data_IF_644022988607
#
_entry.id   IF_644022988607
#
_cell.length_a   1.000
_cell.length_b   1.000
_cell.length_c   1.000
_cell.angle_alpha   90.00
_cell.angle_beta   90.00
_cell.angle_gamma   90.00
#
_symmetry.space_group_name_H-M   'P 1'
#
loop_
_entity.id
_entity.type
_entity.pdbx_description
1 polymer ?
#
# COMPACT_ATOMS: atom_id res chain seq x y z
N UNK A 1 -20.56 -11.19 0.68
CA UNK A 1 -20.03 -10.73 2.22
C UNK A 1 -20.46 -12.09 3.31
N UNK A 2 -19.57 -11.40 4.14
CA UNK A 2 -20.16 -12.77 5.83
C UNK A 2 -20.93 -12.13 6.57
N UNK A 3 -22.02 -12.91 6.54
CA UNK A 3 -23.40 -12.51 7.40
C UNK A 3 -23.75 -13.22 8.81
N UNK A 4 -23.31 -12.36 9.85
CA UNK A 4 -23.92 -13.32 11.06
C UNK A 4 -25.53 -13.14 11.29
N UNK A 5 -26.09 -13.57 11.73
CA UNK A 5 -27.76 -13.74 11.87
C UNK A 5 -28.04 -14.22 13.47
N UNK A 6 -28.44 -13.09 14.66
CA UNK A 6 -28.73 -13.62 16.12
C UNK A 6 -30.22 -13.55 16.12
N UNK A 7 -30.93 -14.47 16.33
CA UNK A 7 -31.95 -14.32 16.54
C UNK A 7 -32.53 -15.52 16.80
N UNK A 8 -33.49 -15.39 18.15
CA UNK A 8 -33.59 -16.75 19.05
C UNK A 8 -34.91 -17.59 18.42
N UNK A 9 -36.13 -16.68 17.69
CA UNK A 9 -37.39 -17.07 16.98
C UNK A 9 -36.62 -18.23 15.91
N UNK A 10 -36.91 -19.67 16.10
CA UNK A 10 -35.95 -20.19 14.42
C UNK A 10 -37.27 -19.77 13.08
N UNK A 11 -38.23 -19.84 13.06
CA UNK A 11 -39.01 -19.37 12.14
C UNK A 11 -38.26 -18.17 11.26
N UNK A 12 -38.12 -17.08 12.17
CA UNK A 12 -37.68 -15.75 12.03
C UNK A 12 -36.09 -15.98 11.40
N UNK A 13 -34.85 -16.65 12.08
CA UNK A 13 -34.14 -17.09 11.60
C UNK A 13 -33.36 -17.28 10.86
N UNK A 14 -34.37 -18.65 10.08
CA UNK A 14 -34.60 -19.84 8.43
C UNK A 14 -35.07 -18.68 8.22
N UNK A 15 -35.97 -18.05 7.81
CA UNK A 15 -36.49 -17.08 6.98
C UNK A 15 -35.23 -16.03 6.56
N UNK A 16 -34.46 -15.41 7.64
CA UNK A 16 -33.49 -14.20 7.08
C UNK A 16 -32.41 -14.82 7.06
N UNK A 17 -31.93 -16.06 7.37
CA UNK A 17 -31.07 -17.22 6.73
C UNK A 17 -31.34 -17.27 5.19
N UNK A 18 -32.25 -17.94 4.69
CA UNK A 18 -32.62 -18.20 3.42
C UNK A 18 -32.65 -16.67 2.09
N UNK A 19 -33.52 -15.61 3.08
CA UNK A 19 -33.26 -14.73 1.96
C UNK A 19 -31.95 -13.97 1.39
N UNK A 20 -31.04 -13.75 2.66
CA UNK A 20 -29.84 -13.59 2.78
C UNK A 20 -28.50 -14.37 1.63
N UNK A 21 -28.97 -16.22 2.03
CA UNK A 21 -28.65 -16.95 1.52
C UNK A 21 -28.93 -16.84 -0.46
N UNK A 22 -29.98 -16.48 -0.66
CA UNK A 22 -30.17 -16.48 -1.94
C UNK A 22 -29.36 -15.22 -2.73
N UNK A 23 -29.28 -14.00 -1.93
CA UNK A 23 -28.53 -13.36 -2.36
C UNK A 23 -27.26 -13.17 -2.85
N UNK A 24 -26.64 -14.60 -2.26
CA UNK A 24 -25.12 -14.85 -2.37
C UNK A 24 -24.27 -14.97 -1.93
N UNK A 25 -25.25 -14.29 -0.31
CA UNK A 25 -23.90 -13.96 0.73
C UNK A 25 -23.74 -15.61 1.73
N UNK A 26 -22.59 -15.69 2.18
CA UNK A 26 -22.26 -16.52 3.20
C UNK A 26 -22.71 -16.35 4.87
N UNK A 27 -23.85 -17.52 5.48
CA UNK A 27 -24.48 -16.44 6.45
C UNK A 27 -24.33 -17.67 7.07
N UNK A 28 -24.05 -16.77 8.55
CA UNK A 28 -23.92 -17.69 9.64
C UNK A 28 -24.79 -16.90 10.95
N UNK A 29 -25.41 -18.29 11.13
CA UNK A 29 -26.72 -18.24 12.47
C UNK A 29 -26.43 -18.57 14.11
N UNK A 30 -26.59 -17.69 15.24
CA UNK A 30 -26.52 -17.76 16.22
C UNK A 30 -28.19 -18.08 16.75
N UNK A 31 -28.59 -18.28 17.85
CA UNK A 31 -29.82 -18.37 18.83
C UNK A 31 -29.88 -17.60 19.59
N UNK A 32 -28.63 -16.91 20.22
CA UNK A 32 -28.71 -15.87 21.00
C UNK A 32 -27.55 -14.52 21.33
N UNK A 33 -27.53 -13.49 21.26
CA UNK A 33 -26.35 -12.90 21.48
C UNK A 33 -24.71 -13.50 21.99
N UNK A 34 -24.76 -14.05 22.86
CA UNK A 34 -23.78 -15.01 23.23
C UNK A 34 -23.16 -15.57 22.38
N UNK A 35 -23.69 -16.58 22.07
CA UNK A 35 -23.80 -17.51 20.88
C UNK A 35 -23.23 -17.12 19.79
N UNK A 36 -23.73 -15.55 19.43
CA UNK A 36 -23.02 -14.76 17.91
C UNK A 36 -22.52 -13.98 18.44
N UNK A 37 -21.91 -13.56 19.64
CA UNK A 37 -20.54 -12.74 19.82
C UNK A 37 -19.48 -13.87 20.29
N UNK A 38 -19.47 -15.29 20.44
CA UNK A 38 -18.67 -16.20 20.43
C UNK A 38 -17.93 -16.41 18.60
N UNK A 39 -19.36 -16.32 17.82
CA UNK A 39 -19.02 -16.86 16.30
C UNK A 39 -18.28 -15.25 15.81
N UNK A 40 -18.80 -14.33 16.67
CA UNK A 40 -18.03 -13.12 15.59
C UNK A 40 -16.87 -13.08 16.12
N UNK A 41 -16.12 -13.31 17.35
CA UNK A 41 -14.80 -13.53 17.96
C UNK A 41 -13.98 -14.24 16.80
N UNK A 42 -14.66 -15.45 16.71
CA UNK A 42 -13.38 -16.49 15.87
C UNK A 42 -13.94 -16.34 14.80
N UNK A 43 -14.83 -16.12 13.74
CA UNK A 43 -14.77 -16.15 12.38
C UNK A 43 -14.97 -14.20 11.58
N UNK A 44 -15.34 -13.65 12.93
CA UNK A 44 -15.39 -12.16 12.18
C UNK A 44 -16.91 -11.90 11.38
N UNK A 45 -17.35 -11.01 11.24
CA UNK A 45 -18.29 -10.79 9.79
C UNK A 45 -18.44 -9.28 9.53
N UNK A 46 -18.86 -9.53 8.19
CA UNK A 46 -18.96 -7.87 7.54
C UNK A 46 -20.52 -7.34 7.96
N UNK A 47 -21.48 -8.17 7.72
CA UNK A 47 -23.01 -7.42 8.40
C UNK A 47 -23.45 -8.44 9.75
N UNK A 48 -24.02 -7.97 10.47
CA UNK A 48 -24.40 -8.35 11.84
C UNK A 48 -25.91 -7.79 11.31
N UNK A 49 -27.30 -8.95 11.97
CA UNK A 49 -28.57 -8.71 11.63
C UNK A 49 -28.96 -9.66 13.20
N UNK A 50 -29.30 -8.46 13.84
CA UNK A 50 -29.71 -9.19 15.42
C UNK A 50 -31.08 -9.52 15.66
N UNK A 51 -31.59 -9.68 16.25
CA UNK A 51 -33.03 -9.21 16.92
C UNK A 51 -32.23 -8.23 18.15
N UNK A 52 -33.39 -7.53 18.72
CA UNK A 52 -33.37 -6.53 19.96
C UNK A 52 -33.45 -7.28 20.88
N UNK A 53 -34.10 -7.94 21.60
CA UNK A 53 -34.53 -8.96 22.42
C UNK A 53 -34.02 -10.55 22.17
N UNK A 54 -33.32 -10.96 22.90
CA UNK A 54 -32.68 -12.39 22.56
C UNK A 54 -32.07 -12.75 24.33
N UNK A 55 -32.16 -14.01 24.55
CA UNK A 55 -31.52 -14.60 25.63
C UNK A 55 -30.25 -14.36 25.63
N UNK A 56 -29.56 -14.21 26.86
CA UNK A 56 -28.53 -13.89 27.61
C UNK A 56 -27.88 -12.81 27.07
N UNK A 57 -27.83 -12.26 25.91
CA UNK A 57 -27.20 -11.12 25.56
C UNK A 57 -28.36 -10.34 24.32
N UNK A 58 -28.28 -9.05 24.77
CA UNK A 58 -29.53 -8.48 24.08
C UNK A 58 -28.88 -7.50 23.01
N UNK A 59 -29.56 -7.63 21.12
CA UNK A 59 -29.05 -6.69 20.35
C UNK A 59 -28.10 -5.64 20.88
N UNK A 60 -28.38 -4.67 21.40
CA UNK A 60 -28.09 -3.86 21.57
C UNK A 60 -26.76 -3.65 22.39
N UNK A 61 -26.80 -4.26 23.29
CA UNK A 61 -25.29 -4.67 24.04
C UNK A 61 -24.87 -5.59 23.16
N UNK A 62 -24.86 -7.29 22.28
CA UNK A 62 -23.92 -7.55 21.27
C UNK A 62 -23.40 -6.80 20.38
N UNK A 63 -24.41 -5.27 19.72
CA UNK A 63 -23.65 -4.26 19.06
C UNK A 63 -22.30 -3.54 19.80
N UNK A 64 -22.78 -2.97 20.92
CA UNK A 64 -21.81 -2.64 22.02
C UNK A 64 -20.54 -3.37 22.18
N UNK A 65 -20.40 -4.84 22.08
CA UNK A 65 -19.41 -5.35 22.28
C UNK A 65 -18.58 -5.43 21.05
N UNK A 66 -19.37 -5.39 19.88
CA UNK A 66 -18.79 -5.58 18.51
C UNK A 66 -18.19 -4.30 18.35
N UNK A 67 -18.37 -3.27 18.57
CA UNK A 67 -17.82 -1.62 18.29
C UNK A 67 -16.66 -1.35 19.40
N UNK A 68 -16.57 -1.81 20.79
CA UNK A 68 -15.38 -1.95 21.16
C UNK A 68 -14.46 -3.03 21.05
N UNK A 69 -14.52 -3.64 20.13
CA UNK A 69 -13.91 -5.10 19.73
C UNK A 69 -12.43 -4.50 18.78
N UNK A 70 -11.42 -4.92 18.77
CA UNK A 70 -10.63 -4.62 17.87
C UNK A 70 -10.59 -5.03 16.07
N UNK A 71 -11.78 -5.69 15.84
CA UNK A 71 -11.62 -6.20 14.28
C UNK A 71 -11.92 -5.42 13.10
N UNK A 72 -12.27 -5.58 12.38
CA UNK A 72 -12.72 -4.78 10.88
C UNK A 72 -14.00 -4.62 11.12
N UNK A 73 -14.32 -3.01 10.55
CA UNK A 73 -15.89 -3.39 10.96
C UNK A 73 -16.57 -3.65 10.20
N UNK A 74 -17.66 -4.09 11.00
CA UNK A 74 -19.49 -4.76 10.79
C UNK A 74 -20.22 -3.78 11.01
N UNK A 75 -21.14 -3.96 9.65
CA UNK A 75 -22.28 -3.22 9.58
C UNK A 75 -23.63 -4.00 10.37
N UNK A 76 -23.99 -2.85 11.13
CA UNK A 76 -24.57 -3.95 12.43
C UNK A 76 -26.47 -3.75 12.37
N UNK A 77 -27.22 -4.36 11.79
CA UNK A 77 -28.69 -4.27 11.14
C UNK A 77 -29.25 -4.69 12.88
N UNK A 78 -30.34 -3.77 13.56
CA UNK A 78 -30.82 -4.16 14.74
C UNK A 78 -32.39 -4.30 14.39
N UNK A 79 -33.05 -5.61 14.33
CA UNK A 79 -34.48 -6.13 14.18
C UNK A 79 -35.61 -5.46 15.48
N UNK A 80 -36.25 -4.66 15.12
CA UNK A 80 -37.32 -4.14 16.17
C UNK A 80 -38.54 -4.47 15.98
N UNK A 81 -39.43 -4.32 17.37
CA UNK A 81 -40.77 -4.67 17.37
C UNK A 81 -41.69 -3.41 16.83
N UNK A 82 -42.21 -3.43 16.30
CA UNK A 82 -43.29 -1.91 15.48
C UNK A 82 -43.65 -1.49 16.67
N UNK A 83 -43.50 0.05 16.85
CA UNK A 83 -43.88 1.40 17.63
C UNK A 83 -43.16 1.42 18.84
N UNK A 84 -42.21 1.20 19.08
CA UNK A 84 -41.11 1.50 20.32
C UNK A 84 -40.42 2.25 20.26
N UNK A 85 -41.15 3.43 20.14
CA UNK A 85 -40.36 4.70 20.43
C UNK A 85 -38.78 4.82 21.17
N UNK A 86 -39.28 4.09 22.64
CA UNK A 86 -38.10 3.95 23.80
C UNK A 86 -36.89 3.47 22.88
N UNK A 87 -36.82 2.17 22.18
CA UNK A 87 -35.88 1.13 21.82
C UNK A 87 -35.38 1.96 20.83
N UNK A 88 -35.89 3.15 20.02
CA UNK A 88 -35.20 3.99 18.90
C UNK A 88 -34.15 4.92 19.44
N UNK A 89 -33.96 5.31 20.62
CA UNK A 89 -33.37 6.24 21.69
C UNK A 89 -31.98 4.87 21.89
N UNK A 90 -32.36 4.30 22.59
CA UNK A 90 -31.67 3.30 23.07
C UNK A 90 -30.22 2.57 22.16
N UNK A 91 -31.29 2.59 20.84
CA UNK A 91 -29.78 1.81 19.63
C UNK A 91 -29.44 2.76 19.13
N UNK A 92 -30.06 4.36 18.97
CA UNK A 92 -28.83 5.14 18.67
C UNK A 92 -27.52 5.29 19.20
N UNK A 93 -27.21 5.00 20.74
CA UNK A 93 -26.74 4.91 21.88
C UNK A 93 -26.11 3.66 21.68
N UNK A 94 -26.08 2.49 21.31
CA UNK A 94 -25.49 1.42 21.09
C UNK A 94 -24.77 1.26 19.90
N UNK A 95 -24.55 2.06 19.02
CA UNK A 95 -23.98 2.12 17.64
C UNK A 95 -23.90 1.82 16.67
N UNK A 96 -25.54 1.09 16.22
CA UNK A 96 -25.93 -0.01 15.62
C UNK A 96 -26.25 1.17 13.86
N UNK A 97 -25.92 0.51 13.09
CA UNK A 97 -26.11 1.41 11.23
C UNK A 97 -27.58 1.85 10.75
N UNK A 98 -28.33 0.37 11.41
CA UNK A 98 -29.76 0.37 10.98
C UNK A 98 -30.37 -0.37 11.78
N UNK A 99 -31.62 -0.29 11.23
CA UNK A 99 -32.87 -0.62 12.42
C UNK A 99 -34.08 -1.18 10.94
N UNK A 100 -34.30 -1.86 11.21
CA UNK A 100 -35.79 -2.71 10.55
C UNK A 100 -36.90 -3.57 11.22
N UNK A 101 -38.04 -3.02 10.88
CA UNK A 101 -39.11 -2.86 12.23
C UNK A 101 -39.44 -4.36 11.41
N UNK A 102 -40.19 -5.06 12.66
CA UNK A 102 -40.95 -6.64 12.43
C UNK A 102 -42.61 -6.32 12.34
N UNK A 103 -42.97 -6.44 11.33
CA UNK A 103 -42.99 -7.32 10.16
C UNK A 103 -41.89 -6.72 9.30
N UNK A 104 -41.03 -7.17 8.51
CA UNK A 104 -40.47 -6.76 7.36
C UNK A 104 -40.50 -8.07 6.35
N UNK A 105 -40.04 -7.34 5.01
CA UNK A 105 -40.28 -8.09 3.82
C UNK A 105 -38.90 -8.40 3.25
N UNK A 106 -38.79 -9.21 2.09
CA UNK A 106 -37.41 -9.14 1.16
C UNK A 106 -36.90 -7.67 0.96
N UNK A 107 -37.79 -6.74 0.12
CA UNK A 107 -37.47 -5.42 -0.48
C UNK A 107 -36.58 -5.12 0.40
N UNK A 108 -37.16 -4.46 1.68
CA UNK A 108 -36.72 -3.92 3.19
C UNK A 108 -35.50 -4.71 3.56
N UNK A 109 -34.85 -5.78 3.69
CA UNK A 109 -33.95 -6.27 4.19
C UNK A 109 -33.30 -6.10 3.08
N UNK A 110 -33.50 -6.88 2.17
CA UNK A 110 -32.14 -6.36 0.64
C UNK A 110 -31.81 -4.90 0.43
N UNK A 111 -33.10 -4.15 0.91
CA UNK A 111 -32.18 -2.63 0.41
C UNK A 111 -30.90 -2.10 1.76
N UNK A 112 -31.74 -2.93 2.74
CA UNK A 112 -29.93 -2.71 3.87
C UNK A 112 -29.13 -3.59 3.27
N UNK A 113 -29.48 -4.45 3.20
CA UNK A 113 -27.65 -5.57 2.38
C UNK A 113 -27.24 -4.39 1.36
N UNK A 114 -27.89 -3.53 0.56
CA UNK A 114 -27.65 -2.95 -0.57
C UNK A 114 -26.48 -2.04 0.19
N UNK A 115 -27.20 -1.49 1.35
CA UNK A 115 -26.42 0.05 1.82
C UNK A 115 -25.29 -0.49 2.51
N UNK A 116 -25.41 -2.08 3.38
CA UNK A 116 -24.43 -2.57 3.98
C UNK A 116 -22.94 -2.48 3.33
N UNK A 117 -23.31 -3.25 1.87
CA UNK A 117 -22.33 -3.54 0.94
C UNK A 117 -21.25 -1.97 0.92
N UNK A 118 -22.11 -0.78 0.37
CA UNK A 118 -21.58 0.10 0.42
C UNK A 118 -20.82 0.63 1.44
N UNK A 119 -21.49 0.80 2.72
CA UNK A 119 -20.60 1.40 3.79
C UNK A 119 -19.49 0.34 4.28
N UNK A 120 -19.36 -0.66 3.86
CA UNK A 120 -18.58 -1.71 4.57
C UNK A 120 -17.64 -1.46 3.33
N UNK A 121 -17.74 -1.49 1.98
CA UNK A 121 -16.65 -1.13 0.88
C UNK A 121 -15.97 0.05 1.43
N UNK A 122 -16.59 1.47 1.79
CA UNK A 122 -16.06 2.78 2.14
C UNK A 122 -15.27 2.53 2.97
N UNK A 123 -15.53 1.73 4.41
CA UNK A 123 -14.31 1.40 5.41
C UNK A 123 -13.16 0.57 5.33
N UNK A 124 -13.26 -0.77 4.04
CA UNK A 124 -12.17 -1.49 3.89
C UNK A 124 -11.35 -0.36 3.10
N UNK A 125 -11.85 0.81 2.02
CA UNK A 125 -10.91 1.50 1.66
C UNK A 125 -10.34 2.24 2.35
N UNK A 126 -11.24 3.05 3.14
CA UNK A 126 -10.49 3.91 4.13
C UNK A 126 -8.73 3.24 4.98
N UNK A 127 -9.80 2.41 5.39
CA UNK A 127 -8.55 1.28 6.22
C UNK A 127 -7.54 0.77 5.22
N UNK A 128 -7.36 0.46 4.09
CA UNK A 128 -6.74 0.28 3.30
C UNK A 128 -4.90 1.32 3.19
N UNK A 129 -6.41 2.56 2.37
CA UNK A 129 -5.78 3.79 2.24
C UNK A 129 -4.61 4.29 3.65
N UNK A 130 -5.13 4.41 5.26
CA UNK A 130 -4.55 3.97 5.92
C UNK A 130 -3.32 3.40 6.46
N UNK A 131 -4.26 2.04 6.22
CA UNK A 131 -2.54 1.16 6.28
C UNK A 131 -0.87 1.66 4.93
N UNK A 132 -1.42 1.72 3.80
CA UNK A 132 -0.73 2.43 2.91
C UNK A 132 0.17 3.43 3.44
N UNK A 133 -0.61 4.76 3.92
CA UNK A 133 -0.14 5.87 4.43
C UNK A 133 0.77 5.53 5.65
N UNK A 134 0.35 4.70 6.66
CA UNK A 134 1.43 4.93 8.01
C UNK A 134 2.81 3.95 7.02
N UNK A 135 2.55 2.71 6.09
CA UNK A 135 3.49 2.14 5.71
C UNK A 135 4.78 3.43 4.66
N UNK A 136 4.25 4.15 4.56
CA UNK A 136 5.11 5.63 3.67
C UNK A 136 5.79 6.22 4.64
N UNK A 137 4.65 6.06 5.60
CA UNK A 137 5.79 7.36 6.94
C UNK A 137 6.98 6.79 7.69
N UNK A 138 6.64 5.18 7.62
CA UNK A 138 7.64 4.34 8.12
C UNK A 138 8.54 3.46 7.79
N UNK A 139 8.40 3.13 6.18
CA UNK A 139 9.25 2.06 5.68
C UNK A 139 10.05 3.00 4.81
N UNK A 140 11.50 2.32 4.64
CA UNK A 140 12.46 2.68 3.77
C UNK A 140 12.73 1.59 2.85
N UNK A 141 11.87 -0.04 3.04
CA UNK A 141 12.04 -0.77 2.16
C UNK A 141 11.09 -0.70 0.95
N UNK A 142 11.28 -0.98 -0.56
CA UNK A 142 10.13 -0.29 -1.62
C UNK A 142 9.54 -1.84 -1.80
N UNK A 143 10.10 -2.78 -1.15
CA UNK A 143 9.84 -4.36 -1.65
C UNK A 143 8.95 -4.57 -0.11
N UNK A 144 8.70 -4.24 0.69
CA UNK A 144 7.69 -4.08 1.40
C UNK A 144 6.49 -3.32 1.41
N UNK A 145 6.63 -1.82 0.41
CA UNK A 145 5.58 -0.89 0.07
C UNK A 145 5.00 -1.59 -1.02
N UNK A 146 5.61 -2.42 -1.84
CA UNK A 146 4.88 -3.22 -2.66
C UNK A 146 3.95 -3.99 -2.59
N UNK A 147 4.66 -5.32 -1.52
CA UNK A 147 3.51 -6.71 -1.20
C UNK A 147 2.21 -5.78 -0.22
N UNK A 148 1.98 -4.58 0.80
CA UNK A 148 1.00 -4.15 1.32
C UNK A 148 -0.06 -3.68 -0.07
N UNK A 149 1.17 -2.76 -0.77
CA UNK A 149 0.38 -2.61 -1.97
C UNK A 149 -1.01 -3.64 -2.65
N UNK A 150 -0.07 -4.56 -3.13
CA UNK A 150 -0.35 -5.51 -3.78
C UNK A 150 -1.58 -6.56 -2.57
N UNK A 151 -1.42 -6.50 -1.22
CA UNK A 151 -2.07 -7.24 -0.54
C UNK A 151 -3.78 -6.36 -0.41
N UNK A 152 -3.56 -5.35 -0.50
CA UNK A 152 -4.36 -3.85 0.09
C UNK A 152 -5.42 -4.53 -1.48
N UNK A 153 -5.01 -4.32 -2.91
CA UNK A 153 -5.49 -4.33 -3.63
C UNK A 153 -6.13 -5.39 -4.26
N UNK A 154 -5.60 -6.46 -4.08
CA UNK A 154 -6.35 -7.74 -3.88
C UNK A 154 -7.93 -8.04 -3.24
N UNK A 155 -7.36 -7.49 -1.79
CA UNK A 155 -8.48 -7.47 -1.06
C UNK A 155 -9.45 -6.72 -1.11
N UNK A 156 -9.39 -5.45 -1.65
CA UNK A 156 -10.55 -4.49 -2.09
C UNK A 156 -10.99 -4.97 -3.59
N UNK A 157 -10.51 -5.25 -4.16
CA UNK A 157 -10.80 -5.65 -5.70
C UNK A 157 -11.31 -7.30 -5.34
N UNK A 158 -11.41 -7.68 -4.74
CA UNK A 158 -11.25 -9.41 -4.72
C UNK A 158 -11.16 -9.99 -6.34
N UNK A 159 -9.50 -9.91 -6.13
CA UNK A 159 -8.53 -10.04 -7.42
C UNK A 159 -7.82 -11.53 -6.73
N UNK A 160 -7.83 -12.43 -7.59
CA UNK A 160 -7.29 -13.60 -7.13
C UNK A 160 -5.55 -13.32 -7.58
N UNK A 161 -5.00 -12.28 -8.83
CA UNK A 161 -3.41 -12.01 -9.06
C UNK A 161 -3.26 -10.97 -8.70
N UNK A 162 -1.85 -10.41 -8.75
CA UNK A 162 -2.08 -9.19 -8.07
C UNK A 162 -0.57 -9.46 -9.07
N UNK A 163 -0.06 -8.20 -9.51
CA UNK A 163 1.42 -7.44 -9.96
C UNK A 163 2.05 -6.15 -9.79
N UNK A 164 3.06 -5.70 -9.15
CA UNK A 164 3.78 -4.64 -9.69
C UNK A 164 5.16 -4.67 -10.55
N UNK A 165 5.16 -4.01 -11.75
CA UNK A 165 6.13 -4.09 -12.42
C UNK A 165 7.03 -2.62 -12.16
N UNK A 166 8.00 -2.58 -11.95
CA UNK A 166 8.86 -1.34 -11.38
C UNK A 166 9.39 -1.33 -13.03
N UNK A 167 9.34 -0.09 -13.42
CA UNK A 167 10.09 0.70 -14.33
C UNK A 167 11.65 1.47 -13.99
N UNK A 168 12.44 0.88 -14.51
CA UNK A 168 13.99 1.38 -14.47
C UNK A 168 14.32 2.17 -15.55
N UNK A 169 15.05 3.17 -14.93
CA UNK A 169 15.79 4.12 -15.70
C UNK A 169 16.32 3.85 -17.35
N UNK A 170 16.91 2.49 -17.30
CA UNK A 170 17.74 1.86 -18.70
C UNK A 170 16.59 1.25 -19.47
N UNK A 171 14.82 1.47 -19.12
CA UNK A 171 13.94 1.10 -20.05
C UNK A 171 13.70 -0.77 -19.54
N UNK A 172 14.25 -1.51 -18.83
CA UNK A 172 14.69 -2.44 -17.98
C UNK A 172 13.34 -2.33 -17.32
N UNK A 173 12.14 -3.29 -17.44
CA UNK A 173 10.98 -3.40 -16.77
C UNK A 173 11.07 -4.52 -16.17
N UNK A 174 11.12 -4.61 -14.60
CA UNK A 174 10.92 -5.66 -13.74
C UNK A 174 9.97 -6.33 -12.86
N UNK A 175 9.36 -7.53 -12.59
CA UNK A 175 8.33 -7.66 -11.75
C UNK A 175 9.17 -7.31 -10.39
N UNK A 176 8.61 -6.40 -9.81
CA UNK A 176 9.20 -6.03 -8.27
C UNK A 176 8.46 -6.86 -7.20
N UNK A 177 7.00 -7.38 -7.53
CA UNK A 177 6.64 -7.82 -6.24
C UNK A 177 4.92 -8.92 -7.59
N UNK A 178 4.72 -10.24 -6.84
CA UNK A 178 3.63 -10.72 -7.51
C UNK A 178 3.23 -11.66 -6.24
N UNK A 179 1.87 -11.58 -6.60
CA UNK A 179 0.97 -12.52 -5.47
C UNK A 179 -0.32 -13.35 -6.07
N UNK A 180 -0.68 -14.34 -5.64
CA UNK A 180 -1.95 -15.16 -6.08
C UNK A 180 -2.45 -15.84 -5.46
N UNK A 181 -3.83 -15.57 -5.31
CA UNK A 181 -4.67 -16.05 -4.12
C UNK A 181 -5.73 -16.93 -4.54
N UNK A 182 -5.72 -18.09 -3.91
CA UNK A 182 -6.92 -19.32 -4.44
C UNK A 182 -5.75 -19.75 -5.77
N UNK A 183 -4.86 -19.57 -6.68
CA UNK A 183 -4.45 -20.15 -7.54
C UNK A 183 -3.47 -20.65 -7.42
N UNK A 184 -2.44 -22.11 -8.37
CA UNK A 184 -1.38 -22.23 -8.42
C UNK A 184 -0.37 -21.27 -9.68
N UNK A 185 0.96 -21.06 -9.70
CA UNK A 185 1.21 -21.00 -10.81
C UNK A 185 1.29 -21.33 -11.97
N UNK A 186 1.20 -22.55 -12.01
CA UNK A 186 0.98 -23.58 -13.92
C UNK A 186 -0.34 -22.83 -14.04
N UNK A 187 -1.57 -22.66 -13.02
CA UNK A 187 -2.65 -22.11 -13.68
C UNK A 187 -3.32 -20.31 -13.67
N UNK A 188 -2.12 -19.76 -13.21
CA UNK A 188 -2.22 -18.24 -13.50
C UNK A 188 -1.67 -18.08 -14.54
N UNK A 189 -0.80 -18.74 -15.28
CA UNK A 189 -0.14 -18.46 -16.43
C UNK A 189 -0.87 -17.77 -17.65
N UNK A 190 -1.53 -17.80 -17.75
CA UNK A 190 -3.12 -17.00 -18.65
C UNK A 190 -3.05 -16.05 -18.70
N UNK A 191 -3.70 -15.40 -17.32
CA UNK A 191 -3.77 -14.76 -16.50
C UNK A 191 -2.47 -13.92 -16.40
N UNK A 192 -1.67 -14.21 -16.31
CA UNK A 192 -0.27 -13.80 -15.80
C UNK A 192 0.12 -13.02 -17.04
N UNK A 193 -0.08 -13.62 -18.30
CA UNK A 193 0.69 -12.68 -19.15
C UNK A 193 -0.59 -11.72 -19.64
N UNK A 194 -1.81 -12.29 -19.38
CA UNK A 194 -2.91 -10.91 -20.01
C UNK A 194 -2.58 -9.61 -18.36
N UNK A 195 -2.38 -9.85 -17.48
CA UNK A 195 -2.20 -8.73 -16.56
C UNK A 195 -0.54 -8.19 -16.96
N UNK A 196 0.51 -8.52 -18.03
CA UNK A 196 1.87 -8.04 -18.25
C UNK A 196 1.14 -7.20 -19.45
N UNK A 197 0.61 -7.62 -20.23
CA UNK A 197 0.40 -7.24 -21.75
C UNK A 197 -0.66 -5.94 -21.19
N UNK A 198 -1.42 -5.67 -20.66
CA UNK A 198 -2.61 -4.71 -19.84
C UNK A 198 -1.92 -3.60 -19.11
N UNK A 199 -0.40 -4.11 -17.75
CA UNK A 199 0.33 -3.00 -17.21
C UNK A 199 1.28 -2.49 -18.55
N UNK A 200 1.79 -3.13 -19.94
CA UNK A 200 2.15 -2.63 -20.84
C UNK A 200 1.65 -1.34 -21.39
N UNK A 201 0.48 -1.39 -21.54
CA UNK A 201 -0.72 -0.58 -22.29
C UNK A 201 -0.76 0.66 -21.15
N UNK A 202 -0.88 0.53 -19.45
CA UNK A 202 -1.30 1.32 -18.62
C UNK A 202 0.02 1.92 -19.06
N UNK A 203 1.73 1.44 -18.74
CA UNK A 203 2.43 2.41 -18.78
C UNK A 203 2.89 3.17 -20.24
N UNK A 204 2.38 2.65 -21.20
CA UNK A 204 2.81 3.16 -22.67
C UNK A 204 2.06 4.49 -22.47
N UNK A 205 0.59 4.49 -22.01
CA UNK A 205 -0.45 5.44 -22.26
C UNK A 205 -0.71 6.79 -21.03
N UNK A 206 0.55 6.23 -20.22
CA UNK A 206 -0.17 6.61 -18.69
C UNK A 206 -1.26 7.14 -18.18
N UNK A 207 -2.30 5.88 -18.14
CA UNK A 207 -3.73 6.20 -17.79
C UNK A 207 -3.69 4.48 -17.68
N UNK A 208 -4.99 4.38 -16.86
CA UNK A 208 -5.70 2.77 -16.75
C UNK A 208 -5.42 2.16 -17.68
N UNK A 209 -5.43 1.23 -17.53
CA UNK A 209 -5.88 0.23 -19.07
C UNK A 209 -6.45 -1.13 -18.41
N UNK A 210 -7.49 -1.65 -19.32
CA UNK A 210 -8.07 -2.85 -19.05
C UNK A 210 -8.46 -3.72 -20.03
N UNK A 211 -8.15 -4.83 -19.84
CA UNK A 211 -8.76 -6.19 -20.49
C UNK A 211 -9.40 -7.70 -19.82
N UNK A 212 -9.97 -7.78 -21.06
CA UNK A 212 -10.86 -8.86 -20.33
C UNK A 212 -10.99 -8.99 -18.56
N UNK A 213 -10.90 -10.02 -17.80
CA UNK A 213 -10.32 -10.26 -16.55
C UNK A 213 -9.58 -9.37 -15.67
N UNK A 214 -8.31 -8.38 -16.38
CA UNK A 214 -7.37 -7.75 -16.00
C UNK A 214 -7.74 -5.69 -15.88
N UNK A 215 -6.95 -5.11 -14.79
CA UNK A 215 -7.01 -4.14 -15.00
C UNK A 215 -5.54 -3.73 -14.18
N UNK A 216 -5.27 -2.54 -15.06
CA UNK A 216 -3.66 -2.02 -14.68
C UNK A 216 -3.72 -0.65 -14.23
N UNK A 217 -3.14 0.04 -13.81
CA UNK A 217 -2.78 1.81 -13.73
C UNK A 217 -1.48 1.74 -13.35
N UNK A 218 -1.10 3.08 -13.93
CA UNK A 218 0.33 3.61 -13.59
C UNK A 218 0.52 3.80 -12.34
N UNK A 219 1.94 3.47 -11.82
CA UNK A 219 2.38 4.49 -10.71
C UNK A 219 3.27 5.76 -10.96
N UNK A 220 2.44 7.01 -11.09
CA UNK A 220 2.67 7.95 -11.39
C UNK A 220 3.69 8.93 -10.12
N UNK A 221 4.65 9.55 -10.61
CA UNK A 221 4.84 11.05 -9.47
C UNK A 221 5.29 12.00 -10.08
N UNK A 222 5.21 12.88 -10.19
CA UNK A 222 5.40 14.11 -9.94
C UNK A 222 5.86 13.90 -12.10
N UNK A 223 5.00 13.47 -13.00
CA UNK A 223 5.34 13.31 -14.17
C UNK A 223 5.78 11.64 -14.82
N UNK A 224 6.14 11.56 -13.67
CA UNK A 224 7.50 10.70 -13.90
C UNK A 224 6.60 9.18 -13.79
N UNK A 225 7.01 8.08 -14.07
CA UNK A 225 6.59 6.72 -14.11
C UNK A 225 7.64 5.76 -13.59
N UNK A 226 6.98 5.24 -12.20
CA UNK A 226 8.09 4.49 -11.31
C UNK A 226 7.20 3.15 -11.80
N UNK A 227 6.21 2.74 -12.69
CA UNK A 227 5.73 1.31 -12.60
C UNK A 227 4.31 1.52 -12.67
N UNK A 228 3.98 0.16 -13.14
CA UNK A 228 2.61 -0.31 -12.56
C UNK A 228 2.12 -1.43 -12.01
N UNK A 229 0.78 -0.85 -11.25
CA UNK A 229 -0.24 -2.21 -10.47
C UNK A 229 -0.85 -2.86 -11.18
N UNK A 230 -0.94 -4.31 -11.62
CA UNK A 230 -1.91 -4.86 -12.44
C UNK A 230 -2.61 -5.90 -11.25
N UNK A 231 -3.98 -5.67 -11.53
CA UNK A 231 -4.46 -7.12 -10.92
C UNK A 231 -5.81 -7.75 -11.63
N UNK A 232 -6.04 -9.09 -11.72
CA UNK A 232 -7.05 -9.77 -12.66
C UNK A 232 -7.32 -11.24 -11.59
N UNK A 233 -8.71 -11.56 -12.03
CA UNK A 233 -8.90 -13.10 -11.65
C UNK A 233 -9.51 -13.81 -12.94
N UNK A 234 -9.77 -15.00 -12.33
CA UNK A 234 -9.45 -16.03 -13.51
C UNK A 234 -11.49 -16.06 -13.60
N UNK A 235 -12.29 -15.77 -13.21
CA UNK A 235 -13.53 -16.06 -13.62
C UNK A 235 -13.72 -14.66 -14.17
N UNK A 236 -14.13 -15.41 -15.57
CA UNK A 236 -14.63 -14.29 -16.57
C UNK A 236 -16.38 -14.63 -16.58
N UNK A 237 -16.66 -13.53 -16.71
CA UNK A 237 -16.49 -12.59 -17.66
C UNK A 237 -16.76 -11.37 -16.53
N UNK A 238 -15.55 -11.02 -15.73
CA UNK A 238 -15.72 -10.15 -14.44
C UNK A 238 -14.90 -8.68 -15.06
N UNK A 239 -15.46 -7.60 -15.22
CA UNK A 239 -15.29 -6.35 -15.66
C UNK A 239 -15.11 -5.53 -14.27
N UNK A 240 -13.69 -5.24 -14.32
CA UNK A 240 -13.61 -4.39 -13.48
C UNK A 240 -14.19 -3.15 -13.47
N UNK A 241 -15.01 -2.45 -12.61
CA UNK A 241 -15.48 -1.25 -12.67
C UNK A 241 -14.84 0.10 -12.61
N UNK A 242 -15.53 1.41 -12.67
CA UNK A 242 -14.74 2.72 -12.70
C UNK A 242 -14.33 3.10 -11.53
N UNK A 243 -14.94 2.54 -10.15
CA UNK A 243 -15.11 2.70 -8.96
C UNK A 243 -14.50 1.80 -8.43
N UNK A 244 -13.45 0.52 -8.75
CA UNK A 244 -12.24 -0.02 -8.50
C UNK A 244 -11.08 0.23 -8.97
N UNK A 245 -11.34 1.05 -10.46
CA UNK A 245 -10.32 1.31 -11.09
C UNK A 245 -9.84 2.79 -10.61
N UNK A 246 -10.81 3.39 -9.86
CA UNK A 246 -10.49 5.20 -9.23
C UNK A 246 -9.76 4.62 -8.01
N UNK A 247 -10.16 3.32 -7.41
CA UNK A 247 -9.80 2.78 -5.61
C UNK A 247 -8.13 2.75 -5.96
N UNK A 248 -7.48 1.56 -7.34
CA UNK A 248 -6.53 1.33 -7.70
C UNK A 248 -5.50 2.59 -8.04
N UNK A 249 -5.90 3.14 -8.85
CA UNK A 249 -5.48 4.73 -9.04
C UNK A 249 -4.84 5.95 -8.12
N UNK A 250 -5.67 5.53 -7.03
CA UNK A 250 -5.69 6.43 -5.52
C UNK A 250 -4.72 5.62 -5.06
N UNK A 251 -4.25 4.12 -4.48
CA UNK A 251 -3.68 3.52 -4.03
C UNK A 251 -2.10 3.62 -4.91
N UNK A 252 -1.98 3.42 -6.00
CA UNK A 252 -1.06 3.37 -6.64
C UNK A 252 -0.37 5.09 -7.06
N UNK A 253 -1.28 6.08 -7.02
CA UNK A 253 -0.29 7.20 -6.92
C UNK A 253 0.26 7.45 -5.05
N UNK A 254 -0.33 7.14 -3.76
CA UNK A 254 0.12 7.16 -2.81
C UNK A 254 1.72 6.17 -2.96
N UNK A 255 1.18 4.73 -3.63
CA UNK A 255 2.32 4.25 -3.67
C UNK A 255 3.62 4.69 -4.43
N UNK A 256 3.64 5.29 -5.47
CA UNK A 256 4.38 5.94 -6.64
C UNK A 256 4.91 7.19 -5.90
N UNK A 257 4.12 8.36 -4.56
CA UNK A 257 5.22 9.19 -3.89
C UNK A 257 5.47 8.71 -2.82
N UNK A 258 5.38 7.54 -2.57
CA UNK A 258 6.22 6.61 -1.04
C UNK A 258 7.51 6.12 -1.74
N UNK A 259 7.38 5.70 -3.02
CA UNK A 259 8.77 5.35 -3.36
C UNK A 259 9.69 6.05 -3.88
N UNK A 260 8.75 7.04 -4.08
CA UNK A 260 9.92 8.99 -4.71
C UNK A 260 10.68 9.16 -3.22
N UNK A 261 9.79 9.25 -2.67
CA UNK A 261 10.14 9.95 -0.98
C UNK A 261 11.42 8.72 -0.68
N UNK A 262 11.42 7.53 -0.29
CA UNK A 262 12.54 6.65 -0.55
C UNK A 262 13.31 6.92 -1.45
N UNK A 263 13.16 6.99 -2.50
CA UNK A 263 14.67 6.63 -3.20
C UNK A 263 15.17 8.14 -3.14
N UNK A 264 14.36 9.49 -3.00
CA UNK A 264 15.03 10.54 -2.56
C UNK A 264 15.67 10.60 -0.87
N UNK A 265 15.22 10.12 -0.63
CA UNK A 265 16.13 10.11 1.13
C UNK A 265 16.96 9.14 1.26
N UNK A 266 17.13 8.22 -0.04
CA UNK A 266 18.41 7.34 -0.29
C UNK A 266 19.86 7.92 -0.66
N UNK A 267 19.53 8.82 -2.12
CA UNK A 267 20.37 9.95 -2.15
C UNK A 267 20.75 10.68 -1.60
N UNK A 268 19.89 11.32 -0.95
CA UNK A 268 20.42 11.93 0.29
C UNK A 268 21.30 11.83 1.60
N UNK A 269 20.98 10.45 1.65
CA UNK A 269 21.65 9.58 2.65
C UNK A 269 23.40 9.59 2.06
N UNK A 270 22.99 8.77 0.62
CA UNK A 270 25.03 8.44 0.23
C UNK A 270 25.31 9.80 -0.32
N UNK A 271 24.59 11.10 -0.71
CA UNK A 271 25.08 12.23 -0.76
C UNK A 271 25.72 12.70 0.41
N UNK A 272 25.09 12.76 1.65
CA UNK A 272 25.78 12.67 2.87
C UNK A 272 26.90 12.26 3.36
N UNK A 273 26.78 10.64 2.89
CA UNK A 273 28.08 9.87 3.59
C UNK A 273 29.67 10.50 2.50
N UNK A 274 29.16 10.62 1.43
CA UNK A 274 30.25 10.89 0.36
C UNK A 274 31.03 12.27 0.79
N UNK A 275 29.57 13.00 1.48
CA UNK A 275 30.42 14.79 2.08
C UNK A 275 31.25 14.61 3.28
N UNK A 276 30.49 13.48 3.88
CA UNK A 276 31.32 13.32 5.32
C UNK A 276 32.83 12.63 5.18
N UNK A 277 32.88 11.52 4.13
CA UNK A 277 34.18 10.93 3.70
C UNK A 277 34.98 12.15 3.35
N UNK A 278 34.33 12.58 2.30
CA UNK A 278 35.35 14.23 1.42
C UNK A 278 36.10 14.75 3.14
N UNK A 279 34.98 15.58 3.30
CA UNK A 279 35.69 16.26 4.43
C UNK A 279 36.82 15.40 5.59
N UNK A 280 36.46 14.27 5.56
CA UNK A 280 37.55 12.95 6.72
C UNK A 280 39.13 13.19 5.50
N UNK A 281 38.70 12.71 4.31
CA UNK A 281 39.91 12.77 3.71
C UNK A 281 40.80 14.15 3.33
N UNK A 282 39.85 14.93 3.48
CA UNK A 282 41.42 16.64 3.19
C UNK A 282 41.53 16.94 4.44
N UNK A 283 41.02 16.76 5.47
CA UNK A 283 41.35 16.76 6.82
C UNK A 283 42.84 15.86 6.86
N UNK A 284 42.89 14.80 7.10
CA UNK A 284 44.40 13.70 6.69
C UNK A 284 45.15 14.29 5.67
N UNK A 285 44.90 14.68 4.74
CA UNK A 285 45.69 14.80 3.98
C UNK A 285 46.06 16.35 3.86
N UNK A 286 45.79 17.42 4.59
CA UNK A 286 45.90 18.12 5.06
C UNK A 286 47.22 18.10 6.19
N UNK A 287 47.04 16.99 7.34
CA UNK A 287 47.68 17.09 8.36
C UNK A 287 49.36 16.29 7.50
N UNK A 288 48.83 15.49 6.29
CA UNK A 288 50.27 14.61 5.57
C UNK A 288 51.03 16.26 4.88
N UNK A 289 50.27 16.75 4.21
CA UNK A 289 50.46 17.65 3.53
C UNK A 289 51.39 19.06 4.24
N UNK A 290 51.10 19.26 5.35
CA UNK A 290 51.43 19.93 6.37
C UNK A 290 52.35 19.41 6.80
N UNK A 291 53.27 17.98 7.73
CA UNK A 291 54.19 17.83 8.23
C UNK A 291 55.07 17.41 6.90
N UNK A 292 54.51 17.09 5.68
CA UNK A 292 55.46 17.31 4.54
C UNK A 292 56.03 18.72 3.81
N UNK A 293 55.59 19.96 3.89
CA UNK A 293 56.50 20.75 3.81
C UNK A 293 56.84 21.83 5.60
N UNK A 294 56.72 21.39 6.27
CA UNK A 294 57.53 21.40 7.66
C UNK A 294 59.12 20.43 7.65
N UNK A 295 59.00 19.52 6.87
CA UNK A 295 60.22 18.30 6.54
C UNK A 295 60.84 19.40 5.56
N UNK A 296 60.38 20.03 4.67
CA UNK A 296 61.14 20.28 3.69
C UNK A 296 61.87 22.20 3.86
N UNK A 297 61.67 22.21 4.88
CA UNK A 297 61.89 23.71 5.16
C UNK A 297 63.12 23.69 6.29
N UNK A 298 62.82 22.06 6.89
CA UNK A 298 64.09 22.02 7.66
C UNK A 298 65.45 22.18 7.26
N UNK A 299 66.46 22.53 8.29
CA UNK A 299 67.59 22.87 7.32
C UNK A 299 68.80 22.21 6.92
N UNK A 300 68.86 20.87 7.90
CA UNK A 300 69.03 19.68 7.94
C UNK A 300 69.16 18.57 6.60
N UNK A 301 68.09 18.99 6.29
CA UNK A 301 67.07 17.84 5.05
C UNK A 301 68.27 17.46 3.72
N UNK A 302 68.85 15.74 3.89
CA UNK A 302 69.47 15.22 2.67
C UNK A 302 68.85 15.61 1.75
N UNK A 303 69.56 16.17 0.53
CA UNK A 303 68.81 16.35 -1.12
C UNK A 303 68.21 15.13 -1.42
N UNK A 304 68.44 14.19 -1.32
CA UNK A 304 67.58 13.36 -1.91
C UNK A 304 66.59 12.52 -1.04
N UNK A 305 66.54 13.28 0.41
CA UNK A 305 65.07 13.59 0.60
C UNK A 305 64.35 14.26 0.64
N UNK A 306 65.05 15.89 0.38
CA UNK A 306 64.12 17.17 -0.16
C UNK A 306 62.99 16.55 -1.60
N UNK A 307 63.48 16.01 -2.21
CA UNK A 307 62.93 15.38 -3.52
C UNK A 307 61.88 14.36 -3.22
N UNK A 308 61.84 13.45 -2.62
CA UNK A 308 60.84 12.73 -1.75
C UNK A 308 60.00 13.11 -0.82
N UNK A 309 60.39 14.29 -0.09
CA UNK A 309 59.29 15.00 0.72
C UNK A 309 58.16 15.77 -0.85
N UNK A 310 58.86 16.64 -1.78
CA UNK A 310 58.40 17.28 -2.88
C UNK A 310 57.66 16.20 -3.81
N UNK A 311 57.79 15.09 -3.65
CA UNK A 311 57.11 13.85 -4.56
C UNK A 311 56.03 13.47 -3.42
N UNK A 312 55.95 13.89 -2.11
CA UNK A 312 54.69 13.52 -1.29
C UNK A 312 53.93 14.78 -1.37
N UNK A 313 54.43 15.89 -1.20
CA UNK A 313 53.85 16.92 -1.37
C UNK A 313 52.68 17.57 -2.48
N UNK A 314 53.40 17.05 -3.70
CA UNK A 314 52.41 17.39 -5.09
C UNK A 314 51.59 15.68 -5.52
N UNK A 315 52.22 14.56 -4.42
CA UNK A 315 50.70 13.22 -4.63
C UNK A 315 49.77 13.98 -3.86
N UNK A 316 49.97 14.24 -2.46
CA UNK A 316 48.63 14.70 -1.71
C UNK A 316 48.23 15.59 -2.37
N UNK A 317 48.85 16.68 -2.93
CA UNK A 317 48.29 18.07 -3.58
C UNK A 317 47.22 17.29 -4.20
N UNK A 318 47.73 16.75 -5.50
CA UNK A 318 46.71 15.87 -6.37
C UNK A 318 45.47 15.19 -6.21
N UNK A 319 45.91 14.19 -5.34
CA UNK A 319 44.71 13.66 -4.66
C UNK A 319 43.92 14.39 -3.75
N UNK A 320 44.11 15.86 -3.53
CA UNK A 320 43.50 16.83 -2.74
C UNK A 320 42.33 17.43 -3.53
N UNK A 321 42.98 17.34 -5.08
CA UNK A 321 42.39 18.20 -6.24
C UNK A 321 40.82 17.08 -6.86
N UNK A 322 41.47 16.03 -6.48
CA UNK A 322 40.90 14.76 -7.14
C UNK A 322 39.39 14.73 -5.61
N UNK A 323 39.59 14.38 -4.85
CA UNK A 323 38.50 14.28 -3.97
C UNK A 323 37.70 16.15 -3.79
N UNK A 324 38.25 16.99 -4.65
CA UNK A 324 37.58 18.17 -4.59
C UNK A 324 36.73 18.56 -6.21
N UNK A 325 37.15 17.52 -6.85
CA UNK A 325 36.12 17.84 -8.16
C UNK A 325 35.06 16.58 -7.63
N UNK A 326 35.14 15.46 -6.57
CA UNK A 326 34.16 14.57 -6.36
C UNK A 326 33.43 16.03 -5.48
N UNK A 327 33.62 16.69 -5.28
CA UNK A 327 32.72 17.81 -4.73
C UNK A 327 31.48 18.94 -5.92
N UNK A 328 32.40 18.56 -6.94
CA UNK A 328 31.64 18.88 -8.02
C UNK A 328 30.88 18.21 -8.47
N UNK A 329 31.03 16.99 -8.55
CA UNK A 329 30.04 16.10 -8.86
C UNK A 329 28.80 15.92 -7.98
N UNK A 330 28.52 16.40 -6.78
CA UNK A 330 27.93 16.68 -5.89
C UNK A 330 26.27 17.17 -6.63
N UNK A 331 26.82 18.15 -7.27
CA UNK A 331 25.41 18.77 -8.19
C UNK A 331 24.73 17.98 -9.43
N UNK A 332 24.03 17.31 -8.76
CA UNK A 332 23.56 16.36 -9.51
C UNK A 332 22.68 16.95 -10.12
N UNK A 333 22.96 17.30 -11.57
CA UNK A 333 21.82 17.96 -12.49
C UNK A 333 21.21 16.58 -13.27
N UNK A 334 20.01 16.97 -12.93
CA UNK A 334 19.04 16.02 -13.66
C UNK A 334 18.91 16.71 -15.31
N UNK A 335 19.58 15.70 -16.00
CA UNK A 335 19.34 16.33 -17.22
C UNK A 335 18.61 16.03 -17.73
N UNK A 336 17.44 16.77 -18.06
CA UNK A 336 15.76 15.93 -18.81
C UNK A 336 15.92 15.20 -19.80
N UNK A 337 16.31 14.36 -20.60
CA UNK A 337 16.30 13.33 -21.47
C UNK A 337 15.01 13.70 -22.58
N UNK A 338 14.81 14.64 -23.55
CA UNK A 338 13.50 13.83 -24.00
C UNK A 338 12.50 12.57 -24.31
N UNK A 339 13.17 11.98 -23.95
CA UNK A 339 13.02 10.56 -24.30
C UNK A 339 12.95 9.32 -23.64
N UNK A 340 13.79 9.67 -22.22
CA UNK A 340 14.14 8.30 -21.28
C UNK A 340 13.91 9.20 -19.56
N UNK A 341 12.99 7.87 -19.31
CA UNK A 341 12.43 8.42 -17.88
C UNK A 341 13.29 7.54 -16.86
N UNK A 342 14.29 8.37 -16.42
CA UNK A 342 15.31 8.42 -15.26
C UNK A 342 16.49 9.16 -15.57
N UNK A 343 17.26 10.16 -14.12
CA UNK A 343 18.36 10.67 -14.54
C UNK A 343 19.38 9.70 -13.92
N UNK A 344 20.28 9.91 -15.22
CA UNK A 344 21.42 9.46 -15.29
C UNK A 344 22.69 9.79 -14.53
N UNK A 345 23.28 10.35 -13.38
CA UNK A 345 24.65 10.79 -13.16
C UNK A 345 25.48 10.99 -14.29
N UNK A 346 25.83 11.83 -14.98
CA UNK A 346 26.78 11.76 -15.89
C UNK A 346 27.78 12.97 -15.01
N UNK A 347 28.91 12.02 -15.02
CA UNK A 347 30.38 12.31 -14.73
C UNK A 347 31.13 13.19 -15.19
N UNK A 348 30.69 13.04 -16.64
CA UNK A 348 31.28 14.02 -17.59
C UNK A 348 31.44 15.50 -17.68
N UNK A 349 29.92 16.01 -17.95
CA UNK A 349 29.02 16.94 -17.71
C UNK A 349 29.04 17.30 -16.38
N UNK A 350 29.68 16.84 -15.36
CA UNK A 350 29.08 17.85 -14.28
C UNK A 350 30.75 18.39 -13.43
N UNK A 351 31.42 18.31 -14.42
CA UNK A 351 32.78 19.32 -14.85
C UNK A 351 33.57 20.46 -15.37
N UNK A 352 32.23 20.80 -16.03
CA UNK A 352 31.87 22.07 -16.43
C UNK A 352 31.44 23.47 -15.92
#
# INVERSE_FOLDING_TARGET
MRVLIAEDDEAIRDLVRDLIGRQGHAVTVARDGEEAWGLFEQFGADVIISDWLMPRVEGPELCRRVREHDAPYAYFVLLTAMGDQQHHLTGRKSGADDYLAKPFDMEDLGGRMVTAERVITLHRRREALLRLARLVATSSDPARLFATLLDEALVLSQAEAGMVIRSRPDDRSAVAAQQLVGLIEAEAQGLLATMRNVAATAAAQRQPATAASSVAVPLIHEGHLLGTLAIGTRDSPRVFGRAETENLETMGTLCAAALAAIERARLEGVLLAARTAQHELNNRLGVVVGYAEMLAEHPGLPESMAQLVSEIVSGAQALAETVDQLRRVTRIRETPRPNLTGSTLDLHESVA
#
